data_IF_284613396278
#
_entry.id   IF_284613396278
#
_cell.length_a   1.000
_cell.length_b   1.000
_cell.length_c   1.000
_cell.angle_alpha   90.00
_cell.angle_beta   90.00
_cell.angle_gamma   90.00
#
_symmetry.space_group_name_H-M   'P 1'
#
loop_
_entity.id
_entity.type
_entity.pdbx_description
1 polymer ?
#
# COMPACT_ATOMS: atom_id res chain seq x y z
N UNK A 1 -25.97 -0.42 28.36
CA UNK A 1 -24.71 -1.00 28.22
C UNK A 1 -25.61 -2.42 27.76
N UNK A 2 -24.41 -2.70 26.97
CA UNK A 2 -24.73 -4.26 25.96
C UNK A 2 -24.70 -5.46 26.57
N UNK A 3 -25.77 -5.91 26.26
CA UNK A 3 -25.50 -7.87 27.31
C UNK A 3 -24.70 -8.42 26.54
N UNK A 4 -24.14 -9.01 26.95
CA UNK A 4 -23.23 -10.19 26.48
C UNK A 4 -24.36 -11.33 25.68
N UNK A 5 -23.59 -11.81 24.68
CA UNK A 5 -24.70 -12.59 23.56
C UNK A 5 -23.64 -13.16 22.93
N UNK A 6 -24.55 -14.38 22.43
CA UNK A 6 -23.66 -15.21 21.48
C UNK A 6 -23.11 -14.83 20.24
N UNK A 7 -21.93 -14.52 19.17
CA UNK A 7 -21.89 -14.24 18.38
C UNK A 7 -21.60 -15.25 17.56
N UNK A 8 -22.19 -15.00 16.26
CA UNK A 8 -22.00 -16.06 15.41
C UNK A 8 -21.44 -15.74 14.08
N UNK A 9 -20.14 -16.59 14.54
CA UNK A 9 -18.90 -16.09 13.30
C UNK A 9 -19.34 -17.29 12.29
N UNK A 10 -19.72 -16.50 10.78
CA UNK A 10 -20.12 -16.76 10.18
C UNK A 10 -18.15 -17.20 9.53
N UNK A 11 -18.15 -18.22 8.86
CA UNK A 11 -16.47 -18.83 8.07
C UNK A 11 -16.47 -17.75 6.89
N UNK A 12 -15.85 -16.65 6.51
CA UNK A 12 -15.58 -16.41 5.64
C UNK A 12 -14.73 -16.65 4.50
N UNK A 13 -15.14 -16.84 3.25
CA UNK A 13 -14.40 -17.66 2.51
C UNK A 13 -13.49 -17.29 1.33
N UNK A 14 -12.44 -18.20 1.41
CA UNK A 14 -11.20 -17.51 0.39
C UNK A 14 -11.67 -16.88 -0.65
N UNK A 15 -11.01 -15.54 -0.44
CA UNK A 15 -10.82 -15.09 -1.60
C UNK A 15 -9.89 -15.26 -2.71
N UNK A 16 -10.63 -15.62 -4.33
CA UNK A 16 -10.05 -15.94 -5.21
C UNK A 16 -9.47 -14.50 -6.12
N UNK A 17 -8.50 -15.09 -6.79
CA UNK A 17 -8.75 -13.73 -7.91
C UNK A 17 -9.79 -13.71 -8.99
N UNK A 18 -10.60 -12.57 -9.00
CA UNK A 18 -11.45 -12.38 -10.04
C UNK A 18 -10.85 -12.15 -11.65
N UNK A 19 -9.89 -12.35 -11.85
CA UNK A 19 -9.43 -12.75 -13.36
C UNK A 19 -7.80 -13.14 -13.23
N UNK A 20 -8.29 -13.68 -14.93
CA UNK A 20 -6.93 -14.86 -15.04
C UNK A 20 -5.87 -14.16 -15.94
N UNK A 21 -6.35 -12.59 -15.94
CA UNK A 21 -4.92 -11.98 -17.28
C UNK A 21 -5.32 -10.29 -16.62
N UNK A 22 -4.24 -9.74 -17.39
CA UNK A 22 -4.70 -8.06 -17.44
C UNK A 22 -5.71 -7.72 -17.91
N UNK A 23 -6.90 -7.02 -17.03
CA UNK A 23 -7.91 -6.07 -17.72
C UNK A 23 -8.03 -5.16 -17.42
N UNK A 24 -8.41 -4.33 -18.47
CA UNK A 24 -8.38 -3.02 -18.80
C UNK A 24 -10.08 -2.57 -18.72
N UNK A 25 -10.27 -1.75 -17.58
CA UNK A 25 -11.63 -1.42 -17.45
C UNK A 25 -11.93 0.05 -17.49
N UNK A 26 -12.29 0.60 -19.00
CA UNK A 26 -12.25 1.96 -19.03
C UNK A 26 -13.73 2.52 -18.81
N UNK A 27 -13.91 3.67 -17.91
CA UNK A 27 -15.44 4.46 -17.94
C UNK A 27 -14.80 5.76 -18.40
N UNK A 28 -16.09 5.84 -19.75
CA UNK A 28 -15.89 7.68 -20.00
C UNK A 28 -16.89 8.38 -18.97
N UNK A 29 -16.19 9.26 -18.80
CA UNK A 29 -16.86 10.96 -18.22
C UNK A 29 -16.57 11.96 -18.95
N UNK A 30 -17.82 12.44 -19.64
CA UNK A 30 -17.93 13.53 -20.62
C UNK A 30 -17.32 14.73 -19.81
N UNK A 31 -16.42 15.56 -19.91
CA UNK A 31 -16.00 16.96 -19.39
C UNK A 31 -15.27 16.39 -18.37
N UNK A 32 -14.37 15.28 -17.72
CA UNK A 32 -13.57 15.42 -17.04
C UNK A 32 -12.28 15.71 -17.40
N UNK A 33 -11.51 16.82 -16.74
CA UNK A 33 -10.39 17.69 -17.21
C UNK A 33 -8.94 16.71 -16.40
N UNK A 34 -9.22 15.68 -15.99
CA UNK A 34 -8.52 14.48 -15.76
C UNK A 34 -9.07 12.94 -15.57
N UNK A 35 -8.04 11.95 -16.11
CA UNK A 35 -8.31 10.73 -16.06
C UNK A 35 -7.94 10.16 -14.46
N UNK A 36 -8.70 9.44 -13.64
CA UNK A 36 -7.98 8.75 -12.66
C UNK A 36 -7.81 7.78 -13.30
N UNK A 37 -6.43 7.24 -13.15
CA UNK A 37 -5.74 5.60 -13.24
C UNK A 37 -5.86 5.52 -11.74
N UNK A 38 -6.50 3.98 -11.60
CA UNK A 38 -6.01 2.56 -10.56
C UNK A 38 -5.80 1.42 -11.40
N UNK A 39 -4.45 1.26 -10.61
CA UNK A 39 -4.21 -0.19 -11.26
C UNK A 39 -4.37 -1.17 -9.68
N UNK A 40 -4.94 -2.18 -9.91
CA UNK A 40 -5.12 -3.19 -8.57
C UNK A 40 -5.09 -4.74 -8.69
N UNK A 41 -4.42 -5.10 -7.71
CA UNK A 41 -4.29 -6.49 -7.54
C UNK A 41 -4.89 -6.96 -5.95
N UNK A 42 -5.37 -7.92 -6.06
CA UNK A 42 -5.93 -9.03 -4.74
C UNK A 42 -3.85 -9.55 -4.62
N UNK A 43 -3.79 -9.25 -2.93
CA UNK A 43 -3.13 -10.05 -2.65
C UNK A 43 -2.99 -10.73 -0.88
N UNK A 44 -2.84 -11.55 -0.74
CA UNK A 44 -2.37 -12.28 0.61
C UNK A 44 -1.38 -12.07 1.85
N UNK A 45 -1.71 -10.77 1.90
CA UNK A 45 -0.57 -10.17 3.11
C UNK A 45 -1.26 -9.75 4.43
N UNK A 46 -1.04 -10.78 5.52
CA UNK A 46 -1.41 -10.10 6.63
C UNK A 46 -0.33 -9.67 7.65
N UNK A 47 -0.70 -8.88 8.80
CA UNK A 47 -0.09 -8.34 9.63
C UNK A 47 1.01 -9.60 10.50
N UNK A 48 0.73 -10.74 10.38
CA UNK A 48 1.04 -11.52 10.92
C UNK A 48 2.22 -12.11 10.35
N UNK A 49 2.23 -11.95 9.03
CA UNK A 49 3.17 -12.79 8.03
C UNK A 49 4.09 -12.47 7.95
N UNK A 50 5.31 -13.05 7.96
CA UNK A 50 6.91 -12.61 7.62
C UNK A 50 7.46 -11.48 7.32
N UNK A 51 6.90 -11.42 5.87
CA UNK A 51 7.46 -10.55 4.75
C UNK A 51 6.61 -9.11 5.45
N UNK A 52 5.80 -9.14 6.05
CA UNK A 52 5.28 -7.93 6.63
C UNK A 52 5.50 -6.86 6.40
N UNK A 53 6.60 -6.70 7.22
CA UNK A 53 7.38 -4.94 7.47
C UNK A 53 8.21 -4.90 5.67
N UNK A 54 8.83 -6.31 5.35
CA UNK A 54 9.57 -5.93 4.30
C UNK A 54 8.44 -5.43 3.07
N UNK A 55 7.35 -5.63 2.96
CA UNK A 55 6.39 -5.16 1.66
C UNK A 55 6.25 -3.78 2.27
N UNK A 56 5.66 -3.86 3.32
CA UNK A 56 5.92 -2.11 4.07
C UNK A 56 7.07 -1.14 3.15
N UNK A 57 8.28 -1.07 3.50
CA UNK A 57 9.13 -0.92 3.22
C UNK A 57 9.22 -1.15 1.55
N UNK A 58 8.94 -1.91 1.10
CA UNK A 58 8.81 -2.24 -0.75
C UNK A 58 7.68 -1.16 -1.07
N UNK A 59 6.51 -1.05 -0.54
CA UNK A 59 5.66 -0.10 -1.18
C UNK A 59 6.49 1.41 -0.50
N UNK A 60 6.68 1.68 0.28
CA UNK A 60 7.43 3.12 0.73
C UNK A 60 8.14 3.31 -0.33
N UNK A 61 9.11 3.15 -0.89
CA UNK A 61 9.82 3.31 -2.07
C UNK A 61 9.19 2.94 -3.38
N UNK A 62 8.10 2.30 -3.52
CA UNK A 62 7.64 2.37 -5.17
C UNK A 62 6.28 3.04 -5.08
N UNK A 63 5.41 3.55 -4.01
CA UNK A 63 4.65 4.74 -4.41
C UNK A 63 4.06 5.64 -2.80
N UNK A 64 4.47 5.14 -1.34
CA UNK A 64 4.45 5.49 -0.31
C UNK A 64 4.98 6.49 0.32
N UNK A 65 5.66 7.58 -0.50
CA UNK A 65 6.41 8.65 -0.26
C UNK A 65 6.64 9.68 -1.80
N UNK A 66 7.21 10.92 -0.98
CA UNK A 66 7.07 11.97 -2.08
C UNK A 66 8.75 11.35 -3.21
N UNK A 67 9.36 10.94 -2.79
CA UNK A 67 10.66 10.20 -3.50
C UNK A 67 10.46 9.06 -3.83
N UNK A 68 9.09 8.62 -3.85
CA UNK A 68 8.75 6.96 -4.73
C UNK A 68 8.88 6.94 -5.83
N UNK A 69 9.19 5.92 -6.09
CA UNK A 69 9.63 5.40 -8.14
C UNK A 69 8.17 6.13 -8.78
N UNK A 70 7.23 5.72 -8.28
CA UNK A 70 5.48 6.35 -9.05
C UNK A 70 5.93 8.10 -9.09
N UNK A 71 6.36 8.46 -8.23
CA UNK A 71 5.78 10.22 -8.21
C UNK A 71 7.43 10.93 -8.53
N UNK A 72 8.42 9.95 -8.33
CA UNK A 72 8.84 10.82 -8.98
C UNK A 72 9.11 10.68 -10.87
N UNK A 73 8.73 9.52 -11.29
CA UNK A 73 8.44 9.17 -12.72
C UNK A 73 7.33 10.40 -13.31
N UNK A 74 5.94 9.69 -12.41
CA UNK A 74 4.97 10.53 -13.05
C UNK A 74 4.98 12.05 -13.00
N UNK A 75 5.16 12.24 -11.85
CA UNK A 75 5.17 13.89 -11.75
C UNK A 75 6.75 14.67 -12.16
N UNK A 76 7.32 14.14 -10.65
CA UNK A 76 8.87 15.00 -11.44
C UNK A 76 9.29 14.72 -12.56
N UNK A 77 9.30 13.64 -13.24
CA UNK A 77 10.22 13.70 -14.63
C UNK A 77 9.37 13.74 -15.42
N UNK A 78 8.20 13.19 -15.86
CA UNK A 78 7.03 13.46 -16.89
C UNK A 78 5.86 14.94 -16.22
N UNK A 79 6.29 15.21 -15.04
CA UNK A 79 4.42 16.26 -15.23
C UNK A 79 3.51 16.16 -15.48
N UNK A 80 2.62 15.26 -15.47
CA UNK A 80 2.07 14.69 -15.66
C UNK A 80 0.66 14.25 -14.62
N UNK A 81 1.18 14.71 -13.15
CA UNK A 81 0.48 14.66 -12.26
C UNK A 81 0.74 15.40 -11.11
N UNK A 82 0.06 15.56 -9.99
CA UNK A 82 0.16 16.64 -8.90
C UNK A 82 0.78 15.32 -7.74
N UNK A 83 0.66 14.01 -8.18
CA UNK A 83 1.32 13.09 -6.93
C UNK A 83 0.49 11.34 -7.64
N UNK A 84 1.44 10.74 -7.46
CA UNK A 84 1.37 9.63 -7.90
C UNK A 84 1.58 8.32 -6.97
N UNK A 85 0.74 7.49 -6.15
CA UNK A 85 1.10 6.74 -4.78
C UNK A 85 0.67 5.33 -5.30
N UNK A 86 1.28 4.43 -4.38
CA UNK A 86 0.86 3.17 -4.07
C UNK A 86 0.60 2.91 -2.66
N UNK A 87 0.07 1.72 -2.50
CA UNK A 87 -0.65 1.26 -0.83
C UNK A 87 -0.84 -0.31 -1.08
N UNK A 88 -0.17 -1.02 0.14
CA UNK A 88 -0.60 -2.41 0.42
C UNK A 88 -1.50 -2.46 1.56
N UNK A 89 -2.91 -2.85 1.53
CA UNK A 89 -3.74 -3.05 2.35
C UNK A 89 -3.47 -4.61 3.68
N UNK A 90 -3.68 -4.47 4.48
CA UNK A 90 -3.06 -5.64 5.29
C UNK A 90 -3.98 -6.25 6.09
N UNK A 91 -5.56 -6.19 5.61
CA UNK A 91 -6.68 -7.15 5.86
C UNK A 91 -6.59 -8.62 6.67
N UNK A 92 -6.84 -9.50 7.27
CA UNK A 92 -6.67 -10.48 7.85
C UNK A 92 -7.51 -11.71 6.85
N UNK A 93 -8.41 -11.16 5.77
CA UNK A 93 -8.48 -12.32 4.84
C UNK A 93 -8.07 -11.82 3.53
N UNK A 94 -8.09 -10.85 2.90
CA UNK A 94 -7.58 -10.64 1.83
C UNK A 94 -7.71 -9.14 1.52
N UNK A 95 -5.86 -8.65 0.87
CA UNK A 95 -5.96 -7.51 1.22
C UNK A 95 -5.82 -6.75 -0.70
N UNK A 96 -5.51 -6.11 -0.87
CA UNK A 96 -5.90 -5.04 -1.97
C UNK A 96 -3.87 -4.46 -2.23
N UNK A 97 -3.08 -4.35 -3.07
CA UNK A 97 -2.46 -3.85 -3.78
C UNK A 97 -3.33 -2.68 -4.58
N UNK A 98 -2.71 -1.52 -4.70
CA UNK A 98 -3.42 -0.39 -5.57
C UNK A 98 -2.34 0.93 -5.56
N UNK A 99 -1.79 1.33 -6.83
CA UNK A 99 -1.30 2.17 -8.10
C UNK A 99 -2.33 2.99 -8.70
N UNK A 100 -1.91 4.17 -7.94
CA UNK A 100 -2.39 5.50 -9.06
C UNK A 100 -2.20 6.74 -9.29
N UNK A 101 -2.73 7.23 -9.78
CA UNK A 101 -2.51 8.90 -9.99
C UNK A 101 -3.62 9.04 -10.69
N UNK A 102 -4.21 10.67 -10.28
CA UNK A 102 -4.98 11.66 -11.07
C UNK A 102 -3.65 12.12 -12.13
N UNK A 103 -4.07 12.26 -13.48
CA UNK A 103 -3.52 12.76 -14.59
C UNK A 103 -4.23 13.40 -15.77
N UNK A 104 -3.17 14.17 -16.53
CA UNK A 104 -4.33 14.95 -17.70
C UNK A 104 -4.74 13.83 -18.48
N UNK A 105 -5.70 14.62 -19.40
CA UNK A 105 -6.34 13.47 -20.06
C UNK A 105 -5.25 12.94 -21.38
N UNK A 106 -4.75 14.05 -22.12
CA UNK A 106 -3.87 13.89 -22.92
C UNK A 106 -2.66 12.73 -22.48
N UNK A 107 -2.36 12.40 -21.48
CA UNK A 107 -1.49 11.82 -21.20
C UNK A 107 -1.35 10.25 -20.25
N UNK A 108 -2.87 10.04 -20.37
CA UNK A 108 -3.83 8.84 -19.56
C UNK A 108 -2.88 7.64 -20.17
N UNK A 109 -3.16 7.19 -21.34
CA UNK A 109 -2.13 5.77 -21.73
C UNK A 109 -0.72 5.55 -21.59
N UNK A 110 -0.27 6.86 -21.42
CA UNK A 110 1.44 6.81 -21.16
C UNK A 110 1.63 6.85 -19.92
N UNK A 111 0.85 7.45 -19.18
CA UNK A 111 0.62 7.44 -17.29
C UNK A 111 0.14 6.18 -16.96
N UNK A 112 -0.39 4.94 -17.79
CA UNK A 112 -0.17 3.58 -17.44
C UNK A 112 0.62 3.16 -17.65
N UNK A 113 1.23 2.98 -19.35
CA UNK A 113 2.39 2.49 -18.96
C UNK A 113 3.62 2.29 -18.12
N UNK A 114 3.90 3.75 -18.15
CA UNK A 114 4.81 4.08 -16.73
C UNK A 114 4.29 3.75 -15.86
N UNK A 115 3.96 3.67 -15.23
CA UNK A 115 2.89 3.24 -14.05
C UNK A 115 3.34 1.66 -13.84
N UNK A 116 3.01 1.20 -15.09
CA UNK A 116 3.26 -0.64 -15.14
C UNK A 116 4.83 -0.77 -15.27
N UNK A 117 5.61 0.02 -15.89
CA UNK A 117 7.15 -0.18 -16.22
C UNK A 117 7.47 -0.18 -14.49
N UNK A 118 7.58 0.95 -13.92
CA UNK A 118 7.83 1.14 -12.81
C UNK A 118 7.37 -0.39 -11.57
N UNK A 119 5.99 -0.76 -11.53
CA UNK A 119 5.92 -2.30 -10.83
C UNK A 119 7.09 -3.25 -11.38
N UNK A 120 7.00 -3.39 -12.66
CA UNK A 120 7.50 -4.20 -13.37
C UNK A 120 9.57 -4.21 -13.04
N UNK A 121 9.80 -2.90 -12.79
CA UNK A 121 11.26 -2.76 -12.84
C UNK A 121 11.17 -3.00 -11.23
N UNK A 122 10.44 -2.93 -10.46
CA UNK A 122 9.99 -2.74 -9.08
C UNK A 122 10.44 -4.16 -8.73
N UNK A 123 9.83 -5.26 -9.32
CA UNK A 123 9.57 -6.73 -9.12
C UNK A 123 10.84 -7.35 -9.74
N UNK A 124 11.98 -6.67 -11.13
CA UNK A 124 13.15 -7.72 -11.34
C UNK A 124 14.58 -6.70 -10.89
N UNK A 125 14.41 -5.41 -10.43
CA UNK A 125 15.77 -4.77 -10.16
C UNK A 125 16.44 -4.46 -9.16
N UNK A 126 17.15 -4.80 -8.35
CA UNK A 126 17.50 -4.54 -7.06
C UNK A 126 17.06 -3.49 -6.67
N UNK A 127 16.71 -2.98 -5.66
CA UNK A 127 16.33 -1.54 -5.50
C UNK A 127 17.93 -0.87 -4.47
N UNK A 128 18.16 0.52 -4.98
CA UNK A 128 19.35 0.98 -4.76
C UNK A 128 19.37 1.46 -3.19
N UNK A 129 20.99 1.14 -2.63
CA UNK A 129 20.97 1.17 -1.59
C UNK A 129 20.66 2.37 -0.57
N UNK A 130 20.84 3.67 -1.57
CA UNK A 130 20.28 4.68 -0.45
C UNK A 130 18.84 4.54 -0.56
N UNK A 131 18.36 4.53 -1.25
CA UNK A 131 16.71 4.49 -1.75
C UNK A 131 16.35 4.05 -0.64
N UNK A 132 16.56 2.07 -0.28
CA UNK A 132 16.31 1.40 0.93
C UNK A 132 16.85 2.20 2.53
N UNK A 133 17.82 2.10 2.73
CA UNK A 133 18.17 3.12 3.68
C UNK A 133 17.30 4.35 4.36
N UNK A 134 16.86 5.63 3.01
CA UNK A 134 16.04 6.23 3.37
C UNK A 134 14.76 6.19 3.69
N UNK A 135 13.81 4.74 3.08
CA UNK A 135 12.76 4.78 3.54
C UNK A 135 12.79 4.11 4.90
N UNK A 136 13.77 3.17 5.01
CA UNK A 136 13.90 2.61 6.69
C UNK A 136 13.58 4.02 7.10
N UNK A 137 14.83 4.76 7.67
CA UNK A 137 14.16 5.94 8.20
C UNK A 137 13.25 6.48 7.87
N UNK A 138 12.90 7.07 7.15
CA UNK A 138 11.72 7.45 7.19
C UNK A 138 9.99 7.45 7.85
N UNK A 139 10.75 5.67 7.66
CA UNK A 139 9.33 4.63 8.01
C UNK A 139 9.60 4.71 9.55
N UNK A 140 10.80 4.62 10.42
CA UNK A 140 11.07 4.49 11.85
C UNK A 140 11.02 6.20 12.48
N UNK A 141 10.75 7.78 11.18
CA UNK A 141 10.57 8.70 12.24
C UNK A 141 9.26 8.59 12.06
N UNK A 142 8.16 8.32 10.51
CA UNK A 142 7.13 7.97 11.00
C UNK A 142 6.33 7.58 11.95
N UNK A 143 7.02 6.30 12.46
CA UNK A 143 6.33 5.24 13.09
C UNK A 143 6.52 5.98 14.88
N UNK A 144 7.61 6.95 15.39
CA UNK A 144 8.12 7.43 16.28
C UNK A 144 7.05 8.85 16.40
N UNK A 145 6.80 9.55 15.41
CA UNK A 145 6.06 10.25 15.70
C UNK A 145 4.37 10.05 15.64
N UNK A 146 3.83 8.89 15.20
CA UNK A 146 2.76 8.57 15.57
C UNK A 146 2.39 7.99 17.20
N UNK A 147 3.60 7.80 17.51
CA UNK A 147 3.91 7.04 18.82
C UNK A 147 2.83 8.61 20.13
N UNK A 148 3.04 9.41 19.59
CA UNK A 148 2.72 10.95 19.99
C UNK A 148 0.91 11.02 20.64
N UNK A 149 0.33 10.61 19.59
CA UNK A 149 -0.96 10.36 19.54
C UNK A 149 -1.67 9.31 20.28
N UNK A 150 -2.53 9.47 21.43
CA UNK A 150 -3.22 8.59 22.20
C UNK A 150 -3.50 7.86 21.70
N UNK A 151 -4.33 8.20 20.54
CA UNK A 151 -5.65 7.51 19.55
C UNK A 151 -4.68 6.28 18.86
N UNK A 152 -3.31 6.92 18.61
CA UNK A 152 -2.37 5.30 17.98
C UNK A 152 -1.87 4.31 18.56
N UNK A 153 -2.13 3.95 20.31
CA UNK A 153 -1.62 3.33 20.89
C UNK A 153 -2.88 2.82 21.11
N UNK A 154 -4.47 3.28 21.01
CA UNK A 154 -5.42 2.51 20.84
C UNK A 154 -5.69 1.66 19.87
N UNK A 155 -5.57 2.03 18.59
CA UNK A 155 -5.16 1.39 17.25
C UNK A 155 -4.32 -0.06 17.54
N UNK A 156 -3.08 0.46 17.96
CA UNK A 156 -2.41 -0.61 18.69
C UNK A 156 -3.03 -1.65 19.23
N UNK A 157 -3.51 -1.53 19.84
CA UNK A 157 -4.15 -2.63 21.28
C UNK A 157 -5.60 -3.36 20.31
N UNK A 158 -5.89 -2.98 19.41
CA UNK A 158 -6.73 -3.22 18.32
C UNK A 158 -6.66 -3.89 17.78
N UNK A 159 -5.71 -3.39 16.84
CA UNK A 159 -4.65 -4.55 15.91
C UNK A 159 -4.19 -5.57 16.33
N UNK A 160 -3.77 -5.62 17.74
CA UNK A 160 -3.02 -6.48 18.19
C UNK A 160 -4.13 -8.01 18.41
N UNK A 161 -5.32 -7.62 19.12
CA UNK A 161 -6.53 -8.80 18.81
C UNK A 161 -7.48 -9.08 17.67
N UNK A 162 -7.30 -7.82 16.65
CA UNK A 162 -8.11 -8.18 15.69
C UNK A 162 -7.05 -9.08 14.84
N UNK A 163 -5.96 -8.93 14.87
CA UNK A 163 -5.20 -9.66 13.86
C UNK A 163 -4.38 -10.91 14.62
N UNK A 164 -4.62 -11.18 16.09
CA UNK A 164 -3.69 -12.06 16.46
C UNK A 164 -2.46 -11.93 16.88
N UNK A 165 -2.39 -10.77 16.76
CA UNK A 165 -0.68 -10.52 17.00
C UNK A 165 -0.02 -10.83 18.26
N UNK A 166 1.24 -10.87 17.98
CA UNK A 166 2.04 -10.98 19.32
C UNK A 166 2.01 -9.89 20.06
N UNK A 167 2.06 -10.21 21.74
CA UNK A 167 2.14 -8.66 22.88
C UNK A 167 3.13 -7.59 22.17
N UNK A 168 4.41 -8.32 22.09
CA UNK A 168 5.48 -7.33 21.68
C UNK A 168 5.76 -6.91 20.26
N UNK A 169 4.71 -7.33 19.43
CA UNK A 169 4.62 -7.02 17.76
C UNK A 169 4.96 -5.48 17.90
N UNK A 170 4.46 -4.75 18.51
CA UNK A 170 4.98 -3.23 18.85
C UNK A 170 6.08 -2.78 19.25
N UNK A 171 6.25 -3.50 19.98
CA UNK A 171 7.69 -3.25 20.67
C UNK A 171 8.81 -3.45 19.87
N UNK A 172 8.67 -4.94 19.14
CA UNK A 172 9.43 -5.09 18.24
C UNK A 172 9.68 -4.59 17.05
N UNK A 173 8.82 -3.71 17.03
CA UNK A 173 8.30 -2.83 15.41
C UNK A 173 9.87 -2.58 14.50
N UNK A 174 10.19 -1.90 15.37
CA UNK A 174 11.63 -1.14 14.68
C UNK A 174 12.71 -1.85 14.48
N UNK A 175 12.77 -2.80 15.21
CA UNK A 175 14.08 -3.87 14.79
C UNK A 175 13.93 -4.94 13.45
N UNK A 176 12.26 -5.21 13.39
CA UNK A 176 11.82 -5.89 11.96
C UNK A 176 11.97 -5.13 10.75
N UNK A 177 12.06 -3.20 11.02
CA UNK A 177 12.27 -3.19 9.96
C UNK A 177 13.79 -2.91 9.59
N UNK A 178 14.65 -2.85 10.40
CA UNK A 178 16.03 -2.45 10.25
C UNK A 178 16.70 -4.09 9.82
#
# INVERSE_FOLDING_TARGET
KWKKGEVNNSTVPEAKSNVDALEINFVDMPNAVQSNISITSNVKLKMSDPDYHAVLIANKILGGGFNSYLNMNLREANGWTYGARSSVGTDKYISRFSAGAAVRNAVTDSAVVETIKEIKRFQTEPVEASALANAKAKYVGDFVLALERPSTIARYAVNTKINELPEDFYATYLEKIN
#
